data_IF_660649421965
#
_entry.id   IF_660649421965
#
_cell.length_a   1.000
_cell.length_b   1.000
_cell.length_c   1.000
_cell.angle_alpha   90.00
_cell.angle_beta   90.00
_cell.angle_gamma   90.00
#
_symmetry.space_group_name_H-M   'P 1'
#
loop_
_entity.id
_entity.type
_entity.pdbx_description
1 polymer ?
#
# COMPACT_ATOMS: atom_id res chain seq x y z
N UNK A 1 4.20 -14.84 11.44
CA UNK A 1 3.24 -14.22 11.05
C UNK A 1 3.13 -12.30 10.74
N UNK A 2 2.86 -11.78 9.93
CA UNK A 2 2.95 -10.00 9.94
C UNK A 2 2.20 -9.29 10.86
N UNK A 3 3.13 -8.41 11.42
CA UNK A 3 2.57 -7.80 12.61
C UNK A 3 1.60 -6.66 12.02
N UNK A 4 1.99 -6.62 10.43
CA UNK A 4 0.83 -4.65 10.42
C UNK A 4 0.56 -5.03 9.46
N UNK A 5 -0.74 -4.59 8.58
CA UNK A 5 -1.45 -4.24 8.00
C UNK A 5 -1.63 -2.53 7.07
N UNK A 6 -1.57 -3.39 5.72
CA UNK A 6 -1.59 -1.68 4.62
C UNK A 6 -3.09 -1.29 4.98
N UNK A 7 -4.06 -2.14 4.93
CA UNK A 7 -5.60 -1.90 4.97
C UNK A 7 -6.26 -1.91 3.64
N UNK A 8 -5.52 -2.35 2.84
CA UNK A 8 -6.22 -2.28 1.39
C UNK A 8 -5.92 -3.73 0.98
N UNK A 9 -6.95 -4.12 -0.12
CA UNK A 9 -6.36 -5.05 -0.86
C UNK A 9 -6.40 -5.15 -2.38
N UNK A 10 -5.42 -5.79 -3.05
CA UNK A 10 -4.94 -5.10 -4.35
C UNK A 10 -4.77 -6.27 -5.49
N UNK A 11 -4.61 -6.15 -6.61
CA UNK A 11 -4.65 -6.85 -7.55
C UNK A 11 -3.55 -6.44 -8.48
N UNK A 12 -2.43 -7.66 -9.13
CA UNK A 12 -1.59 -7.21 -9.95
C UNK A 12 -2.09 -6.37 -11.51
N UNK A 13 -1.75 -5.74 -11.66
CA UNK A 13 -1.58 -4.80 -13.24
C UNK A 13 -0.69 -6.12 -13.82
N UNK A 14 -0.89 -6.27 -15.44
CA UNK A 14 -0.06 -6.73 -16.44
C UNK A 14 1.02 -5.62 -17.22
N UNK A 15 1.18 -4.45 -16.78
CA UNK A 15 1.95 -3.61 -17.24
C UNK A 15 2.64 -3.14 -15.68
N UNK A 16 2.80 -3.58 -14.81
CA UNK A 16 3.03 -3.17 -13.51
C UNK A 16 1.83 -2.95 -12.56
N UNK A 17 2.80 -2.60 -11.26
CA UNK A 17 2.09 -2.13 -10.39
C UNK A 17 1.14 -2.91 -9.49
N UNK A 18 0.90 -2.44 -8.41
CA UNK A 18 -0.60 -3.04 -8.04
C UNK A 18 -2.05 -1.93 -7.91
N UNK A 19 -3.29 -2.31 -8.86
CA UNK A 19 -4.28 -1.63 -8.51
C UNK A 19 -4.75 -1.72 -7.02
N UNK A 20 -5.23 -1.18 -5.93
CA UNK A 20 -6.28 -0.40 -5.54
C UNK A 20 -7.56 -1.15 -5.31
N UNK A 21 -8.24 -2.27 -4.95
CA UNK A 21 -9.27 -2.52 -5.02
C UNK A 21 -10.41 -2.44 -4.08
N UNK A 22 -9.94 -2.33 -3.01
CA UNK A 22 -10.56 -1.70 -2.10
C UNK A 22 -9.86 -1.15 -1.07
N UNK A 23 -10.33 -0.16 0.04
CA UNK A 23 -9.64 0.29 1.43
C UNK A 23 -10.63 -0.39 2.48
N UNK A 24 -9.93 -0.63 3.28
CA UNK A 24 -10.19 -1.13 4.77
C UNK A 24 -10.73 0.65 5.40
N UNK A 25 -11.76 0.72 6.09
CA UNK A 25 -12.55 1.41 6.54
C UNK A 25 -11.61 1.70 7.72
N UNK A 26 -11.20 3.26 7.98
CA UNK A 26 -10.24 3.56 9.41
C UNK A 26 -8.61 2.75 9.32
N UNK A 27 -8.75 2.08 8.22
CA UNK A 27 -7.17 1.15 7.79
C UNK A 27 -6.25 2.37 7.52
N UNK A 28 -4.93 1.60 7.43
CA UNK A 28 -3.89 2.65 7.31
C UNK A 28 -3.64 3.13 6.28
N UNK A 29 -4.13 2.67 5.17
CA UNK A 29 -4.17 3.45 3.60
C UNK A 29 -5.47 4.73 3.40
N UNK A 30 -6.84 3.91 4.02
CA UNK A 30 -7.65 4.89 3.94
C UNK A 30 -7.44 5.94 4.41
N UNK A 31 -6.81 6.13 5.98
CA UNK A 31 -5.90 7.75 6.69
C UNK A 31 -5.08 8.32 5.60
N UNK A 32 -4.42 7.66 5.29
CA UNK A 32 -3.26 8.19 4.67
C UNK A 32 -3.45 9.12 2.89
N UNK A 33 -4.81 8.66 2.86
CA UNK A 33 -5.57 9.12 1.77
C UNK A 33 -5.43 8.35 0.57
N UNK A 34 -5.22 6.56 0.45
CA UNK A 34 -5.02 6.08 -0.66
C UNK A 34 -6.57 5.55 -1.30
N UNK A 35 -7.11 5.48 -2.22
CA UNK A 35 -8.59 5.45 -3.13
C UNK A 35 -8.41 4.23 -3.67
N UNK A 36 -9.50 3.41 -3.83
CA UNK A 36 -10.04 2.35 -4.53
C UNK A 36 -9.35 2.95 -6.10
N UNK A 37 -8.95 2.32 -6.95
CA UNK A 37 -8.22 2.57 -8.40
C UNK A 37 -6.93 3.03 -8.11
N UNK A 38 -6.68 3.86 -7.29
CA UNK A 38 -5.24 4.04 -7.53
C UNK A 38 -4.56 3.19 -7.96
N UNK A 39 -3.18 2.98 -8.44
CA UNK A 39 -2.45 2.46 -8.87
C UNK A 39 -1.15 2.23 -8.21
N UNK A 40 -0.63 1.45 -7.05
CA UNK A 40 0.76 1.39 -6.30
C UNK A 40 1.73 1.29 -7.35
N UNK A 41 2.50 2.08 -7.85
CA UNK A 41 3.70 1.74 -8.22
C UNK A 41 5.14 1.92 -7.03
N UNK A 42 5.26 2.42 -5.89
CA UNK A 42 6.66 2.05 -5.02
C UNK A 42 6.09 2.14 -3.56
N UNK A 43 6.60 1.72 -2.71
CA UNK A 43 6.17 1.28 -1.58
C UNK A 43 7.88 1.46 -0.76
N UNK A 44 7.93 2.11 0.38
CA UNK A 44 8.72 2.74 0.98
C UNK A 44 10.40 2.14 -0.27
N UNK A 45 10.17 3.47 -1.03
CA UNK A 45 10.96 3.45 -2.16
C UNK A 45 11.44 2.70 -3.11
N UNK A 46 10.95 1.59 -2.95
CA UNK A 46 11.14 0.39 -4.14
C UNK A 46 9.77 0.13 -4.54
N UNK A 47 10.41 0.11 -5.87
CA UNK A 47 9.65 -0.68 -7.00
C UNK A 47 8.65 -1.68 -6.63
N UNK A 48 7.52 -1.64 -6.95
CA UNK A 48 6.68 -2.76 -6.75
C UNK A 48 6.06 -2.84 -7.98
N UNK A 49 5.98 -4.12 -8.54
CA UNK A 49 5.13 -4.69 -9.73
C UNK A 49 4.36 -6.32 -9.37
N UNK A 50 4.59 -6.45 -8.21
CA UNK A 50 3.83 -8.13 -7.79
C UNK A 50 3.60 -7.57 -6.36
N UNK A 51 2.37 -8.45 -5.71
CA UNK A 51 1.86 -8.89 -4.57
C UNK A 51 2.85 -9.63 -3.94
N UNK A 52 3.86 -10.89 -4.67
CA UNK A 52 4.97 -11.06 -3.57
C UNK A 52 6.03 -9.78 -3.24
N UNK A 53 5.91 -9.25 -3.99
CA UNK A 53 7.12 -8.22 -3.55
C UNK A 53 6.12 -7.08 -2.71
N UNK A 54 5.27 -6.51 -2.51
CA UNK A 54 4.18 -5.86 -1.80
C UNK A 54 4.83 -6.36 -0.16
N UNK A 55 3.75 -8.02 -0.30
CA UNK A 55 3.54 -8.90 1.08
C UNK A 55 4.87 -8.84 1.83
N UNK A 56 6.32 -8.88 0.93
CA UNK A 56 7.39 -9.03 1.44
C UNK A 56 8.38 -7.64 2.06
N UNK A 57 7.87 -6.89 1.67
CA UNK A 57 8.24 -5.37 2.25
C UNK A 57 6.91 -5.08 3.18
N UNK A 58 6.10 -5.49 3.82
CA UNK A 58 5.48 -5.25 4.51
C UNK A 58 5.47 -6.14 5.73
N UNK A 59 6.56 -7.31 5.49
CA UNK A 59 6.78 -7.58 6.49
C UNK A 59 8.07 -7.33 7.70
N UNK A 60 9.21 -6.34 6.70
CA UNK A 60 9.76 -5.52 7.28
C UNK A 60 9.69 -4.33 8.32
N UNK A 61 7.77 -4.00 8.01
CA UNK A 61 7.31 -2.88 8.81
C UNK A 61 7.37 -3.29 10.02
N UNK A 62 6.90 -1.99 11.30
CA UNK A 62 6.46 -2.21 12.58
C UNK A 62 5.23 -1.59 12.55
N UNK A 63 4.40 -1.56 13.40
CA UNK A 63 3.42 -0.85 14.22
C UNK A 63 4.15 0.55 14.28
N UNK A 64 3.37 1.79 13.90
CA UNK A 64 3.41 3.19 14.09
C UNK A 64 5.07 3.49 12.78
N UNK A 65 5.17 2.51 11.94
CA UNK A 65 6.13 2.79 10.86
C UNK A 65 5.23 3.94 10.28
N UNK A 66 6.52 4.85 9.40
CA UNK A 66 5.54 5.87 8.06
C UNK A 66 5.90 5.33 6.90
N UNK A 67 5.48 5.07 6.31
CA UNK A 67 6.26 4.23 4.97
C UNK A 67 5.63 5.07 3.75
N UNK A 68 6.37 5.49 2.98
CA UNK A 68 6.19 6.39 1.57
C UNK A 68 5.58 5.61 0.57
N UNK A 69 4.68 5.67 0.22
CA UNK A 69 3.61 5.44 -0.57
C UNK A 69 3.75 6.29 -2.34
N UNK A 70 3.84 5.57 -3.14
CA UNK A 70 3.81 6.63 -4.83
C UNK A 70 2.84 5.40 -4.97
N UNK A 71 1.94 6.73 -5.95
CA UNK A 71 0.65 5.85 -7.11
C UNK A 71 0.21 6.60 -7.85
N UNK A 72 -0.22 6.69 -9.27
CA UNK A 72 -1.00 7.04 -10.00
C UNK A 72 -2.72 7.46 -9.49
N UNK A 73 -3.10 8.41 -10.12
CA UNK A 73 -4.43 8.46 -9.58
C UNK A 73 -5.01 9.41 -11.01
N UNK A 74 -5.66 8.92 -11.64
CA UNK A 74 -6.32 9.76 -13.39
C UNK A 74 -4.59 10.43 -13.72
N UNK A 75 -3.96 9.27 -13.83
CA UNK A 75 -3.02 9.74 -14.92
C UNK A 75 -1.79 10.81 -14.03
N UNK A 76 -1.77 11.02 -12.69
CA UNK A 76 -0.72 11.87 -12.09
C UNK A 76 -0.51 10.67 -10.47
N UNK A 77 1.05 11.22 -10.62
CA UNK A 77 1.72 10.71 -9.13
C UNK A 77 1.79 11.32 -8.13
N UNK A 78 1.52 10.25 -7.31
CA UNK A 78 0.87 11.19 -5.88
C UNK A 78 2.28 10.38 -4.79
N UNK A 79 2.28 11.16 -4.12
CA UNK A 79 3.20 10.20 -3.01
C UNK A 79 2.39 11.04 -1.48
N UNK A 80 2.13 9.99 -0.95
CA UNK A 80 1.50 9.88 0.73
C UNK A 80 2.63 8.79 1.59
N UNK A 81 2.68 9.32 3.14
CA UNK A 81 2.91 8.50 3.97
C UNK A 81 1.90 7.89 5.06
N UNK A 82 2.35 6.27 5.07
CA UNK A 82 0.97 5.18 5.56
C UNK A 82 1.70 5.17 6.64
N UNK A 83 0.91 5.45 7.91
CA UNK A 83 1.27 4.67 9.59
C UNK A 83 1.11 3.52 9.30
N UNK A 84 1.87 2.30 9.60
CA UNK A 84 1.42 1.35 9.45
C UNK A 84 0.48 1.25 10.89
N UNK A 85 -0.40 0.15 10.90
CA UNK A 85 -0.94 -0.30 12.26
C UNK A 85 -1.74 -1.35 12.55
N UNK A 86 -1.43 -2.39 13.32
CA UNK A 86 -1.39 -3.44 13.31
C UNK A 86 -2.22 -4.29 13.50
N UNK A 87 -1.82 -5.32 13.11
CA UNK A 87 -3.02 -6.04 12.36
C UNK A 87 -4.08 -6.72 13.52
N UNK A 88 -4.94 -6.77 13.09
CA UNK A 88 -6.12 -6.97 14.09
C UNK A 88 -7.05 -8.69 14.30
N UNK A 89 -7.11 -9.35 15.23
CA UNK A 89 -7.73 -10.56 14.83
C UNK A 89 -8.96 -10.44 14.65
#
# INVERSE_FOLDING_TARGET
PMRVRAGMRTRELEDGGLEVVDVTKDGSAEKAGIQKGDRIIKWNKKDIATRAEFVDELRTHEVGDKVQAVFIRNGEEKTVYVEMQGATN
#
